data_IF_199453781544
#
_entry.id   IF_199453781544
#
_cell.length_a   1.000
_cell.length_b   1.000
_cell.length_c   1.000
_cell.angle_alpha   90.00
_cell.angle_beta   90.00
_cell.angle_gamma   90.00
#
_symmetry.space_group_name_H-M   'P 1'
#
loop_
_entity.id
_entity.type
_entity.pdbx_description
1 polymer ?
#
# COMPACT_ATOMS: atom_id res chain seq x y z
N UNK A 1 2.82 -25.68 -0.05
CA UNK A 1 2.77 -24.32 -1.09
C UNK A 1 3.80 -23.24 -0.87
N UNK A 2 3.94 -22.42 0.63
CA UNK A 2 5.06 -21.78 1.17
C UNK A 2 6.50 -21.86 0.90
N UNK A 3 6.93 -23.03 0.88
CA UNK A 3 8.42 -23.72 0.65
C UNK A 3 8.62 -23.32 -0.67
N UNK A 4 7.99 -23.91 -1.81
CA UNK A 4 7.81 -23.41 -2.86
C UNK A 4 8.17 -21.58 -3.62
N UNK A 5 7.31 -21.37 -2.97
CA UNK A 5 7.10 -19.79 -2.71
C UNK A 5 8.74 -19.32 -2.38
N UNK A 6 9.34 -19.68 -1.57
CA UNK A 6 10.48 -19.42 -0.84
C UNK A 6 11.50 -19.59 -1.65
N UNK A 7 11.80 -21.11 -1.97
CA UNK A 7 12.99 -21.28 -3.16
C UNK A 7 12.81 -20.82 -4.47
N UNK A 8 11.56 -20.44 -4.81
CA UNK A 8 11.59 -19.59 -5.94
C UNK A 8 12.59 -17.99 -5.48
N UNK A 9 11.73 -17.78 -4.46
CA UNK A 9 12.40 -16.43 -4.15
C UNK A 9 13.60 -15.92 -4.09
N UNK A 10 14.32 -17.25 -3.43
CA UNK A 10 16.06 -17.56 -2.72
C UNK A 10 16.61 -17.59 -4.64
N UNK A 11 15.72 -18.31 -5.70
CA UNK A 11 16.75 -18.57 -6.85
C UNK A 11 16.80 -16.75 -7.37
N UNK A 12 15.64 -16.04 -7.41
CA UNK A 12 15.56 -14.35 -7.10
C UNK A 12 16.46 -13.69 -6.89
N UNK A 13 17.66 -13.65 -5.56
CA UNK A 13 18.38 -13.18 -5.12
C UNK A 13 17.58 -13.07 -3.99
N UNK A 14 16.10 -13.53 -3.27
CA UNK A 14 15.79 -12.69 -2.54
C UNK A 14 15.85 -13.61 -0.72
N UNK A 15 16.64 -13.46 -0.03
CA UNK A 15 16.81 -13.84 1.54
C UNK A 15 15.20 -14.39 1.92
N UNK A 16 14.81 -15.29 2.19
CA UNK A 16 13.63 -15.62 3.00
C UNK A 16 13.40 -16.60 4.54
N UNK A 17 12.82 -16.08 5.18
CA UNK A 17 12.21 -16.89 6.32
C UNK A 17 10.82 -17.32 6.34
N UNK A 18 10.63 -18.70 6.76
CA UNK A 18 9.36 -19.12 6.38
C UNK A 18 9.04 -19.23 7.71
N UNK A 19 7.24 -18.58 7.99
CA UNK A 19 6.98 -19.20 8.92
C UNK A 19 6.05 -19.91 8.62
N UNK A 20 5.04 -20.88 9.42
CA UNK A 20 4.33 -21.12 8.89
C UNK A 20 3.03 -21.33 10.00
N UNK A 21 2.72 -20.54 11.25
CA UNK A 21 2.48 -19.82 11.83
C UNK A 21 1.93 -18.45 11.96
N UNK A 22 0.92 -18.01 12.83
CA UNK A 22 0.60 -16.45 12.98
C UNK A 22 2.24 -16.46 14.40
N UNK A 23 2.22 -17.69 15.10
CA UNK A 23 3.34 -17.27 16.39
C UNK A 23 4.27 -17.10 15.65
N UNK A 24 4.75 -17.66 15.20
CA UNK A 24 5.91 -18.07 14.65
C UNK A 24 6.69 -16.71 13.67
N UNK A 25 5.68 -15.81 12.96
CA UNK A 25 5.47 -14.93 12.08
C UNK A 25 5.82 -13.85 13.33
N UNK A 26 5.18 -13.51 14.43
CA UNK A 26 5.37 -12.60 15.34
C UNK A 26 6.74 -12.59 15.59
N UNK A 27 7.51 -14.02 16.38
CA UNK A 27 8.69 -14.23 16.68
C UNK A 27 10.01 -13.66 15.90
N UNK A 28 9.79 -13.84 14.66
CA UNK A 28 10.49 -13.25 13.66
C UNK A 28 10.44 -12.03 13.61
N UNK A 29 8.99 -11.10 13.49
CA UNK A 29 9.24 -9.91 13.73
C UNK A 29 9.54 -8.95 14.97
N UNK A 30 9.51 -9.74 16.04
CA UNK A 30 9.84 -9.10 17.23
C UNK A 30 11.36 -9.07 16.88
N UNK A 31 12.56 -9.85 16.26
CA UNK A 31 14.16 -9.73 16.32
C UNK A 31 14.61 -9.61 15.10
N UNK A 32 13.56 -9.27 14.39
CA UNK A 32 14.46 -8.96 12.86
C UNK A 32 13.07 -7.98 11.94
N UNK A 33 13.89 -7.02 10.93
CA UNK A 33 13.08 -6.51 10.23
C UNK A 33 13.12 -7.14 8.75
N UNK A 34 11.79 -6.79 7.89
CA UNK A 34 11.75 -7.76 6.44
C UNK A 34 11.61 -6.46 5.65
N UNK A 35 12.14 -6.48 4.27
CA UNK A 35 12.10 -5.70 3.28
C UNK A 35 10.18 -5.69 3.02
N UNK A 36 9.58 -7.00 3.00
CA UNK A 36 8.60 -7.32 2.75
C UNK A 36 8.17 -8.15 3.30
N UNK A 37 6.93 -8.34 3.40
CA UNK A 37 6.37 -9.69 3.97
C UNK A 37 5.16 -10.33 2.43
N UNK A 38 5.05 -11.85 2.59
CA UNK A 38 4.04 -12.25 1.67
C UNK A 38 3.11 -13.03 3.17
N UNK A 39 2.02 -12.66 3.22
CA UNK A 39 1.32 -13.37 4.27
C UNK A 39 -0.17 -13.98 4.03
N UNK A 40 0.05 -15.21 4.01
CA UNK A 40 -1.16 -15.94 3.80
C UNK A 40 -2.46 -15.41 4.59
N UNK A 41 -3.53 -15.41 4.32
CA UNK A 41 -5.27 -15.12 4.88
C UNK A 41 -5.40 -16.03 5.58
N UNK A 42 -5.16 -17.38 5.40
CA UNK A 42 -5.76 -18.27 5.85
C UNK A 42 -4.21 -18.94 6.70
N UNK A 43 -3.96 -19.08 7.81
CA UNK A 43 -2.78 -19.11 8.49
C UNK A 43 -3.60 -20.75 9.36
N UNK A 44 -3.00 -21.12 9.83
CA UNK A 44 -3.94 -22.75 10.50
C UNK A 44 -4.02 -22.38 11.90
N UNK A 45 -3.07 -21.00 12.08
CA UNK A 45 -3.77 -20.84 14.08
C UNK A 45 -4.55 -20.09 14.49
N UNK A 46 -4.26 -18.65 13.49
CA UNK A 46 -4.95 -17.58 13.25
C UNK A 46 -5.24 -16.71 11.65
N UNK A 47 -6.27 -16.08 11.46
CA UNK A 47 -6.31 -15.08 10.43
C UNK A 47 -5.08 -14.04 10.17
N UNK A 48 -4.47 -14.17 9.03
CA UNK A 48 -3.37 -13.45 8.57
C UNK A 48 -3.43 -12.34 8.83
N UNK A 49 -5.21 -11.77 8.41
CA UNK A 49 -5.62 -10.39 8.36
C UNK A 49 -5.20 -9.86 9.81
N UNK A 50 -4.90 -10.32 11.19
CA UNK A 50 -4.93 -9.93 12.55
C UNK A 50 -3.30 -9.51 12.69
N UNK A 51 -2.58 -10.32 11.59
CA UNK A 51 -1.11 -10.20 11.72
C UNK A 51 -1.13 -8.92 11.19
N UNK A 52 -1.42 -8.59 10.24
CA UNK A 52 -1.46 -7.28 9.35
C UNK A 52 -1.94 -6.14 10.17
N UNK A 53 -3.33 -6.30 11.07
CA UNK A 53 -3.60 -5.27 12.13
C UNK A 53 -2.81 -4.83 12.60
N UNK A 54 -2.03 -5.92 13.27
CA UNK A 54 -1.03 -6.11 14.54
C UNK A 54 -0.22 -5.02 14.42
N UNK A 55 0.61 -5.25 12.81
CA UNK A 55 1.92 -4.72 12.60
C UNK A 55 1.41 -3.33 12.03
N UNK A 56 0.30 -2.49 11.84
CA UNK A 56 -0.34 -1.39 11.33
C UNK A 56 -0.98 -0.53 12.74
N UNK A 57 -0.81 -1.23 14.10
CA UNK A 57 -1.33 -0.82 14.98
C UNK A 57 -0.23 -0.49 16.03
N UNK A 58 1.31 -1.27 15.49
CA UNK A 58 2.42 -0.95 15.69
C UNK A 58 3.62 0.15 14.81
N UNK A 59 2.86 0.78 14.32
CA UNK A 59 2.90 1.90 12.97
C UNK A 59 4.48 1.08 12.07
N UNK A 60 4.26 -0.64 12.25
CA UNK A 60 5.18 -1.49 10.92
C UNK A 60 4.68 -0.94 9.73
N UNK A 61 5.30 -0.27 9.00
CA UNK A 61 4.91 0.13 7.65
C UNK A 61 5.73 -1.13 6.79
N UNK A 62 6.18 -1.85 7.07
CA UNK A 62 6.58 -3.17 6.17
C UNK A 62 5.48 -3.85 4.90
N UNK A 63 5.70 -3.55 3.95
CA UNK A 63 5.29 -3.80 2.59
C UNK A 63 4.27 -5.35 3.04
N UNK A 64 3.47 -5.73 3.12
CA UNK A 64 2.47 -6.41 2.98
C UNK A 64 2.18 -7.07 1.71
N UNK A 65 2.13 -8.14 1.33
CA UNK A 65 1.54 -8.49 -0.31
C UNK A 65 0.29 -10.15 0.58
N UNK A 66 -0.75 -9.58 0.65
CA UNK A 66 -1.74 -10.84 0.71
C UNK A 66 -1.73 -11.67 0.27
N UNK A 67 -1.74 -13.03 0.29
CA UNK A 67 -2.40 -14.35 -0.46
C UNK A 67 -3.72 -14.17 -0.04
N UNK A 68 -4.73 -14.67 -1.02
CA UNK A 68 -6.23 -14.48 -0.53
C UNK A 68 -6.54 -15.81 -1.96
N UNK A 69 -7.66 -16.21 -1.29
CA UNK A 69 -8.57 -17.22 -1.76
C UNK A 69 -9.33 -16.35 -2.31
N UNK A 70 -9.90 -15.18 -2.01
CA UNK A 70 -11.47 -14.61 -2.05
C UNK A 70 -11.33 -13.94 -3.26
N UNK A 71 -12.36 -14.02 -4.28
CA UNK A 71 -12.94 -14.07 -5.41
C UNK A 71 -14.33 -12.66 -5.92
N UNK A 72 -14.65 -12.56 -4.39
CA UNK A 72 -15.40 -11.06 -4.45
C UNK A 72 -15.33 -9.56 -4.12
N UNK A 73 -15.37 -8.88 -4.61
CA UNK A 73 -15.20 -7.30 -5.19
C UNK A 73 -14.77 -6.73 -3.22
N UNK A 74 -16.06 -7.03 -3.34
CA UNK A 74 -16.08 -6.63 -1.02
C UNK A 74 -15.16 -7.16 -0.34
N UNK A 75 -14.64 -8.61 -0.06
CA UNK A 75 -13.94 -9.09 0.12
C UNK A 75 -12.64 -8.35 0.43
N UNK A 76 -12.40 -8.19 -1.13
CA UNK A 76 -11.05 -7.73 -1.38
C UNK A 76 -10.98 -5.68 -0.86
N UNK A 77 -11.68 -5.15 -0.99
CA UNK A 77 -11.82 -3.53 -0.47
C UNK A 77 -11.84 -4.19 1.12
N UNK A 78 -12.47 -4.69 1.42
CA UNK A 78 -12.20 -5.00 3.07
C UNK A 78 -11.05 -5.11 3.76
N UNK A 79 -9.96 -5.96 2.68
CA UNK A 79 -9.35 -6.49 2.83
C UNK A 79 -7.66 -5.22 2.62
N UNK A 80 -8.17 -4.35 1.64
CA UNK A 80 -7.29 -3.00 1.03
C UNK A 80 -7.05 -2.31 2.93
N UNK A 81 -8.98 -2.34 3.02
CA UNK A 81 -8.87 -1.43 4.35
C UNK A 81 -8.61 -1.66 5.78
N UNK A 82 -7.48 -2.80 5.67
CA UNK A 82 -6.89 -3.63 6.63
C UNK A 82 -5.12 -2.91 6.61
N UNK A 83 -4.86 -2.37 5.46
CA UNK A 83 -3.73 -1.31 5.12
C UNK A 83 -2.81 -2.64 4.64
N UNK A 84 -2.84 -3.66 4.06
CA UNK A 84 -2.41 -4.55 3.25
C UNK A 84 -1.58 -3.38 1.71
N UNK A 85 -0.54 -3.34 1.60
CA UNK A 85 -0.19 -2.95 0.33
C UNK A 85 -0.39 -3.71 -1.10
N UNK A 86 -0.50 -4.81 -1.28
CA UNK A 86 -0.83 -5.40 -1.98
C UNK A 86 -1.92 -7.28 -1.92
N UNK A 87 -2.46 -7.36 -3.49
CA UNK A 87 -3.17 -8.85 -3.15
C UNK A 87 -2.61 -9.75 -4.08
N UNK A 88 -2.82 -10.94 -3.70
CA UNK A 88 -2.57 -11.79 -5.09
C UNK A 88 -3.48 -13.20 -4.59
N UNK A 89 -4.46 -13.50 -5.59
CA UNK A 89 -5.31 -13.99 -5.50
C UNK A 89 -4.76 -15.81 -6.03
N UNK A 90 -5.04 -16.82 -5.49
CA UNK A 90 -5.09 -17.94 -5.41
C UNK A 90 -5.75 -18.36 -6.45
N UNK A 91 -5.72 -19.30 -7.11
CA UNK A 91 -4.18 -20.33 -8.05
C UNK A 91 -3.34 -18.66 -8.57
N UNK A 92 -2.36 -18.50 -8.06
CA UNK A 92 -1.40 -17.66 -8.96
C UNK A 92 0.16 -17.68 -9.43
N UNK A 93 0.02 -16.77 -11.07
CA UNK A 93 1.44 -17.29 -11.34
C UNK A 93 2.92 -16.86 -10.55
N UNK A 94 3.75 -17.83 -10.04
CA UNK A 94 5.04 -17.32 -9.19
C UNK A 94 5.89 -16.27 -9.84
N UNK A 95 5.77 -15.99 -11.26
CA UNK A 95 6.18 -14.92 -11.75
C UNK A 95 5.58 -13.46 -11.65
N UNK A 96 4.17 -13.84 -11.06
CA UNK A 96 3.34 -12.18 -10.84
C UNK A 96 3.66 -12.19 -9.22
N UNK A 97 4.09 -13.26 -8.54
CA UNK A 97 4.18 -12.71 -7.08
C UNK A 97 5.43 -12.14 -7.15
N UNK A 98 6.67 -12.59 -7.74
CA UNK A 98 7.75 -11.93 -8.07
C UNK A 98 8.22 -10.71 -8.06
N UNK A 99 7.17 -10.22 -9.30
CA UNK A 99 6.90 -8.87 -10.44
C UNK A 99 6.69 -8.40 -8.70
N UNK A 100 5.32 -8.52 -8.22
CA UNK A 100 4.75 -7.77 -7.22
C UNK A 100 5.71 -7.46 -6.07
N UNK A 101 6.23 -8.52 -5.80
CA UNK A 101 7.04 -8.36 -4.60
C UNK A 101 8.31 -7.34 -5.17
N UNK A 102 8.83 -7.83 -5.92
CA UNK A 102 10.51 -6.42 -6.52
C UNK A 102 9.39 -5.36 -6.96
N UNK A 103 7.95 -5.23 -6.95
CA UNK A 103 7.33 -3.15 -7.42
C UNK A 103 7.27 -3.18 -5.48
N UNK A 104 6.92 -3.76 -4.70
CA UNK A 104 6.69 -3.14 -2.86
C UNK A 104 7.93 -3.01 -2.43
N UNK A 105 9.37 -4.01 -2.94
CA UNK A 105 10.52 -3.44 -2.56
C UNK A 105 11.07 -2.64 -3.43
N UNK A 106 10.63 -2.11 -4.33
CA UNK A 106 11.45 -0.97 -4.95
C UNK A 106 11.59 0.39 -4.23
N UNK A 107 11.96 0.01 -2.88
CA UNK A 107 12.45 1.26 -2.32
C UNK A 107 13.90 1.87 -2.99
N UNK A 108 13.79 3.06 -3.59
CA UNK A 108 14.87 4.07 -3.09
C UNK A 108 15.78 4.38 -2.99
N UNK A 109 16.80 3.30 -3.69
CA UNK A 109 18.10 3.25 -4.12
C UNK A 109 18.37 4.20 -4.62
N UNK A 110 17.24 5.03 -5.05
CA UNK A 110 17.90 6.45 -6.40
C UNK A 110 17.56 7.98 -6.30
N UNK A 111 16.11 8.00 -4.98
CA UNK A 111 16.02 9.24 -4.95
C UNK A 111 16.05 9.77 -3.79
N UNK A 112 17.35 10.88 -3.56
CA UNK A 112 17.60 11.88 -2.85
C UNK A 112 16.97 12.68 -3.51
N UNK A 113 15.00 12.71 -2.81
CA UNK A 113 14.05 13.27 -3.67
C UNK A 113 13.48 14.50 -2.69
N UNK A 114 13.39 15.95 -3.28
CA UNK A 114 12.51 16.47 -2.34
C UNK A 114 11.71 16.58 -2.25
N UNK A 115 11.46 16.94 -1.15
CA UNK A 115 10.27 16.80 0.02
C UNK A 115 9.29 17.52 -0.85
N UNK A 116 7.86 17.47 -1.01
CA UNK A 116 7.04 18.15 -1.65
C UNK A 116 6.06 19.10 -0.25
N UNK A 117 6.31 19.99 -0.45
CA UNK A 117 5.15 20.98 0.28
C UNK A 117 4.10 21.35 -0.61
N UNK A 118 3.09 21.73 0.51
CA UNK A 118 1.70 21.90 -0.04
C UNK A 118 1.14 22.21 1.28
N UNK A 119 0.48 23.42 1.77
CA UNK A 119 0.53 24.50 2.60
C UNK A 119 1.43 23.57 3.92
N UNK A 120 0.76 23.42 4.84
CA UNK A 120 1.28 22.60 5.89
C UNK A 120 1.94 20.81 5.83
N UNK A 121 1.09 20.74 4.55
CA UNK A 121 1.77 19.19 4.34
C UNK A 121 3.12 19.00 3.86
N UNK A 122 3.90 18.37 4.21
CA UNK A 122 5.06 17.49 3.81
C UNK A 122 5.31 16.16 3.59
N UNK A 123 5.36 15.54 2.39
CA UNK A 123 5.62 14.46 1.57
C UNK A 123 6.89 14.01 1.01
N UNK A 124 7.50 13.09 1.41
CA UNK A 124 8.10 12.53 0.73
C UNK A 124 8.33 11.36 0.02
N UNK A 125 7.82 11.65 -1.37
CA UNK A 125 8.12 10.42 -2.48
C UNK A 125 9.18 9.14 -1.98
N UNK A 126 10.18 9.40 -1.87
CA UNK A 126 10.52 8.66 -1.25
C UNK A 126 10.58 7.47 -0.41
N UNK A 127 9.77 7.85 0.65
CA UNK A 127 9.87 7.20 1.93
C UNK A 127 8.27 6.94 1.68
N UNK A 128 7.41 7.36 1.05
CA UNK A 128 5.95 7.62 1.11
C UNK A 128 5.57 7.69 2.78
N UNK A 129 6.39 8.97 3.18
CA UNK A 129 5.77 9.78 4.61
C UNK A 129 5.35 11.27 4.37
N UNK A 130 4.26 11.14 5.08
CA UNK A 130 3.50 12.49 5.18
C UNK A 130 3.29 13.30 6.51
N UNK A 131 3.60 14.24 6.39
CA UNK A 131 3.62 15.06 7.98
C UNK A 131 3.22 16.52 7.78
N UNK A 132 1.78 16.86 9.00
CA UNK A 132 1.30 18.11 8.94
C UNK A 132 1.91 18.81 9.83
N UNK A 133 2.72 20.17 9.58
CA UNK A 133 2.79 20.79 10.57
C UNK A 133 4.39 19.61 11.47
N UNK A 134 5.13 19.35 11.20
CA UNK A 134 5.72 18.19 11.41
C UNK A 134 5.30 17.22 12.40
N UNK A 135 4.21 16.78 12.26
CA UNK A 135 3.17 15.72 12.86
C UNK A 135 2.90 14.80 12.05
N UNK A 136 3.66 13.50 12.13
CA UNK A 136 3.30 12.47 11.33
C UNK A 136 1.88 11.85 11.27
N UNK A 137 1.55 12.00 9.52
CA UNK A 137 0.28 11.73 9.18
C UNK A 137 0.15 10.13 9.17
N UNK A 138 -0.45 9.26 9.57
CA UNK A 138 -0.92 7.95 9.63
C UNK A 138 -1.55 7.57 7.83
N UNK A 139 -0.82 7.17 7.42
CA UNK A 139 -1.03 6.83 5.76
C UNK A 139 -1.06 5.27 5.83
N UNK A 140 -1.76 4.95 5.18
CA UNK A 140 -1.87 3.46 4.10
C UNK A 140 -0.79 3.13 2.99
N UNK A 141 -0.18 2.56 2.67
CA UNK A 141 0.74 2.44 1.58
C UNK A 141 0.02 2.96 0.31
N UNK A 142 -1.05 2.49 -0.32
CA UNK A 142 -2.22 2.65 -1.07
C UNK A 142 -2.46 4.71 -1.05
N UNK A 143 -3.21 5.14 0.19
CA UNK A 143 -3.40 6.25 0.44
C UNK A 143 -2.09 7.25 -0.05
N UNK A 144 -0.77 6.99 0.71
CA UNK A 144 0.20 7.73 0.61
C UNK A 144 0.71 7.69 -1.08
N UNK A 145 0.42 6.92 -1.94
CA UNK A 145 0.80 6.63 -3.66
C UNK A 145 -0.08 7.41 -4.32
N UNK A 146 -1.25 7.74 -3.61
CA UNK A 146 -2.71 8.26 -4.27
C UNK A 146 -1.86 9.88 -3.83
N UNK A 147 -1.59 9.76 -2.98
CA UNK A 147 -1.24 11.66 -2.52
C UNK A 147 -0.11 11.55 -3.09
N UNK A 148 0.92 11.13 -3.31
CA UNK A 148 1.92 11.32 -3.96
C UNK A 148 1.40 11.63 -6.01
N UNK A 149 1.13 10.65 -6.05
CA UNK A 149 0.20 11.15 -7.55
C UNK A 149 0.27 12.30 -7.69
N UNK A 150 -1.36 12.38 -6.49
CA UNK A 150 -1.82 13.72 -6.73
C UNK A 150 -1.13 15.02 -7.25
N UNK A 151 0.16 14.94 -5.69
CA UNK A 151 0.80 16.36 -5.54
C UNK A 151 2.07 16.46 -6.42
N UNK A 152 2.34 15.05 -7.16
CA UNK A 152 2.76 15.08 -8.59
C UNK A 152 2.85 16.02 -9.81
N UNK A 153 1.28 16.20 -9.61
CA UNK A 153 0.35 16.90 -10.38
C UNK A 153 -0.35 17.52 -9.96
N UNK A 154 0.17 18.67 -9.20
CA UNK A 154 -0.65 19.87 -8.35
C UNK A 154 -0.92 20.58 -9.26
N UNK A 155 -2.32 21.02 -8.89
CA UNK A 155 -2.86 21.87 -9.77
C UNK A 155 -3.69 21.32 -10.63
N UNK A 156 -3.66 20.16 -11.72
CA UNK A 156 -3.89 19.26 -12.42
C UNK A 156 -4.57 18.32 -11.61
N UNK A 157 -5.41 18.38 -13.07
CA UNK A 157 -7.01 17.32 -12.87
C UNK A 157 -6.51 16.12 -13.56
N UNK A 158 -6.70 15.11 -11.96
CA UNK A 158 -6.03 13.64 -12.64
C UNK A 158 -7.69 12.95 -12.78
N UNK A 159 -7.93 12.16 -13.88
CA UNK A 159 -9.04 11.45 -13.99
C UNK A 159 -8.70 10.41 -13.21
N UNK A 160 -10.26 9.31 -12.88
CA UNK A 160 -10.55 8.19 -11.73
C UNK A 160 -9.69 7.04 -12.56
N UNK A 161 -9.90 6.89 -14.15
CA UNK A 161 -8.99 5.89 -14.79
C UNK A 161 -7.42 5.80 -14.57
N UNK A 162 -6.76 7.27 -14.77
CA UNK A 162 -5.22 7.17 -14.84
C UNK A 162 -4.98 7.18 -13.12
N UNK A 163 -5.88 8.05 -12.23
CA UNK A 163 -5.67 7.61 -10.80
C UNK A 163 -5.34 5.73 -10.61
N UNK A 164 -6.74 5.28 -11.10
CA UNK A 164 -6.61 3.50 -10.53
C UNK A 164 -5.17 3.33 -11.30
N UNK A 165 -4.88 3.56 -12.32
CA UNK A 165 -3.98 2.82 -13.34
C UNK A 165 -2.55 2.98 -12.49
N UNK A 166 -2.47 4.18 -12.04
CA UNK A 166 -1.11 4.75 -11.30
C UNK A 166 -1.14 4.28 -9.79
N UNK A 167 -1.78 3.34 -9.26
CA UNK A 167 -2.18 2.53 -7.76
C UNK A 167 -2.58 0.93 -8.26
N UNK A 168 -3.01 0.85 -9.44
CA UNK A 168 -3.05 -0.83 -9.42
C UNK A 168 -3.07 -0.97 -11.08
N UNK A 169 -1.59 -0.21 -11.31
CA UNK A 169 -1.15 -0.75 -12.46
C UNK A 169 -0.57 -2.53 -12.95
N UNK A 170 -0.39 -3.35 -11.99
CA UNK A 170 -0.06 -4.84 -11.58
C UNK A 170 -1.51 -5.72 -11.09
N UNK A 171 -2.43 -5.07 -10.60
CA UNK A 171 -3.32 -5.76 -10.70
C UNK A 171 -4.42 -6.42 -11.58
N UNK A 172 -4.54 -7.97 -11.70
CA UNK A 172 -5.29 -8.37 -12.80
C UNK A 172 -6.62 -8.35 -11.73
N UNK A 173 -6.44 -7.81 -10.97
CA UNK A 173 -7.82 -7.52 -9.98
C UNK A 173 -8.74 -6.38 -10.18
N UNK A 174 -9.95 -6.52 -10.83
CA UNK A 174 -10.59 -5.37 -11.15
C UNK A 174 -11.13 -5.50 -9.23
N UNK A 175 -10.58 -3.87 -8.67
CA UNK A 175 -11.50 -3.49 -7.84
C UNK A 175 -12.47 -2.65 -7.82
N UNK A 176 -12.26 -2.36 -9.17
CA UNK A 176 -13.33 -1.31 -9.41
C UNK A 176 -12.65 0.28 -9.72
N UNK A 177 -13.33 0.88 -10.33
CA UNK A 177 -12.79 2.72 -10.13
C UNK A 177 -13.47 3.56 -8.62
N UNK A 178 -14.40 2.41 -8.25
CA UNK A 178 -15.17 3.22 -7.24
C UNK A 178 -13.83 3.24 -5.87
N UNK A 179 -12.70 2.11 -5.83
CA UNK A 179 -12.02 2.36 -4.51
C UNK A 179 -11.24 3.49 -4.46
N UNK A 180 -10.60 4.68 -6.02
CA UNK A 180 -10.58 5.54 -5.71
C UNK A 180 -11.63 6.68 -4.87
N UNK A 181 -12.63 6.52 -4.70
CA UNK A 181 -13.61 7.73 -4.57
C UNK A 181 -13.10 7.29 -2.59
N UNK A 182 -13.20 6.07 -2.22
CA UNK A 182 -12.41 5.42 -1.19
C UNK A 182 -11.29 6.17 -0.26
N UNK A 183 -10.29 6.32 -0.94
CA UNK A 183 -9.18 6.70 -0.48
C UNK A 183 -8.91 7.96 -0.97
N UNK A 184 -9.72 8.75 -1.68
CA UNK A 184 -9.85 10.36 -1.91
C UNK A 184 -10.65 10.80 -0.68
N UNK A 185 -11.66 9.83 -0.17
CA UNK A 185 -12.44 10.29 0.80
C UNK A 185 -11.99 9.96 2.03
N UNK A 186 -11.12 9.13 2.21
CA UNK A 186 -9.76 9.17 3.56
C UNK A 186 -8.65 10.09 3.62
N UNK A 187 -7.92 9.80 2.75
CA UNK A 187 -7.40 11.18 2.28
C UNK A 187 -7.74 12.49 2.92
N UNK A 188 -9.00 13.23 2.35
CA UNK A 188 -9.54 14.41 2.86
C UNK A 188 -9.73 14.61 4.67
N UNK A 189 -10.50 13.19 4.82
CA UNK A 189 -10.03 12.92 6.51
C UNK A 189 -8.85 12.90 7.15
N UNK A 190 -7.81 12.87 6.45
CA UNK A 190 -6.55 12.57 7.41
C UNK A 190 -6.13 13.88 6.76
N UNK A 191 -5.97 14.94 5.81
CA UNK A 191 -5.59 16.23 5.60
C UNK A 191 -6.46 17.32 5.79
N UNK A 192 -7.56 16.85 6.95
CA UNK A 192 -8.77 17.76 7.33
C UNK A 192 -7.47 19.06 8.05
N UNK A 193 -7.71 20.54 8.19
CA UNK A 193 -7.05 21.58 8.69
C UNK A 193 -5.46 21.93 8.29
N UNK A 194 -5.18 21.04 7.12
CA UNK A 194 -3.63 21.06 6.47
C UNK A 194 -3.61 22.23 5.84
N UNK A 195 -4.71 23.00 5.45
CA UNK A 195 -4.68 24.31 4.28
C UNK A 195 -4.36 23.34 3.14
N UNK A 196 -4.82 22.29 2.60
CA UNK A 196 -4.97 21.62 1.61
C UNK A 196 -6.02 20.60 1.34
N UNK A 197 -7.05 21.00 0.23
CA UNK A 197 -7.78 20.43 -1.01
C UNK A 197 -7.81 19.16 -1.87
N UNK A 198 -8.23 18.48 -1.96
CA UNK A 198 -8.62 17.61 -2.61
C UNK A 198 -9.79 17.92 -3.23
N UNK A 199 -10.07 18.51 -4.12
CA UNK A 199 -11.32 18.78 -4.73
C UNK A 199 -11.84 17.59 -5.78
N UNK A 200 -12.82 17.58 -5.91
CA UNK A 200 -13.63 16.84 -7.19
C UNK A 200 -14.29 17.70 -8.01
N UNK A 201 -13.70 17.35 -9.27
CA UNK A 201 -13.84 17.66 -10.43
C UNK A 201 -14.96 16.97 -11.22
N UNK A 202 -16.37 17.19 -11.14
CA UNK A 202 -17.32 16.80 -11.58
C UNK A 202 -17.07 15.73 -12.97
N UNK A 203 -17.34 14.66 -13.69
CA UNK A 203 -17.11 13.90 -14.71
C UNK A 203 -15.41 14.14 -15.12
N UNK A 204 -14.18 14.65 -14.52
CA UNK A 204 -13.08 15.00 -14.86
C UNK A 204 -12.00 14.15 -14.18
N UNK A 205 -12.40 14.04 -12.11
CA UNK A 205 -11.47 13.64 -11.80
C UNK A 205 -11.56 14.29 -10.19
N UNK A 206 -9.97 14.34 -9.96
CA UNK A 206 -9.65 15.02 -8.82
C UNK A 206 -8.11 16.05 -8.91
N UNK A 207 -8.47 16.95 -7.90
CA UNK A 207 -6.91 18.04 -7.97
C UNK A 207 -6.77 18.24 -6.64
N UNK A 208 -5.66 18.25 -6.58
CA UNK A 208 -4.99 18.78 -5.37
C UNK A 208 -4.30 19.95 -5.17
N UNK A 209 -4.72 21.17 -4.23
CA UNK A 209 -4.28 22.53 -4.37
C UNK A 209 -4.19 23.07 -2.75
N UNK A 210 -3.37 23.98 -2.85
CA UNK A 210 -3.47 24.67 -1.38
C UNK A 210 -4.60 25.37 -1.23
N UNK A 211 -5.33 25.53 0.01
CA UNK A 211 -6.56 26.22 0.25
C UNK A 211 -5.72 27.55 0.56
N UNK A 212 -6.39 28.82 0.29
CA UNK A 212 -6.29 30.43 0.50
C UNK A 212 -6.67 30.27 1.80
#
# INVERSE_FOLDING_TARGET
MAEAVAIRLGKSGMACDLAETYAMAEDFLAVQSYDAIVLDINLPDRNGTELLQSLRQKNDRTPVLMLTALFSVDDRVSALDLGADDYLVKPFDQRELEARLRALMRREADQKSDQVQLGALSFSPATLAATLNETPVDLTRREAMLLGLLLRHQGQVLGKQRLYDGLFAFDDIDVGLNAIELYIARLRKKLNGSGVAIETQRGLGYRIHACD
#
